data_IF_424106747096
#
_entry.id   IF_424106747096
#
_cell.length_a   1.000
_cell.length_b   1.000
_cell.length_c   1.000
_cell.angle_alpha   90.00
_cell.angle_beta   90.00
_cell.angle_gamma   90.00
#
_symmetry.space_group_name_H-M   'P 1'
#
loop_
_entity.id
_entity.type
_entity.pdbx_description
1 polymer ?
#
# COMPACT_ATOMS: atom_id res chain seq x y z
N UNK A 1 -3.44 -3.51 30.79
CA UNK A 1 -2.39 -2.97 31.01
C UNK A 1 -3.12 -1.61 29.80
N UNK A 2 -3.32 -0.29 30.18
CA UNK A 2 -3.76 0.68 29.80
C UNK A 2 -3.21 0.85 28.74
N UNK A 3 -4.01 1.06 27.39
CA UNK A 3 -3.66 1.43 25.98
C UNK A 3 -2.69 2.94 26.50
N UNK A 4 -1.54 2.67 26.48
CA UNK A 4 -1.01 4.41 26.64
C UNK A 4 -0.68 4.23 24.69
N UNK A 5 -1.44 5.46 24.16
CA UNK A 5 -1.35 5.55 22.96
C UNK A 5 0.60 6.03 22.79
N UNK A 6 1.41 5.74 21.78
CA UNK A 6 2.54 5.96 22.01
C UNK A 6 2.45 7.54 21.41
N UNK A 7 3.26 8.27 22.04
CA UNK A 7 3.73 10.17 21.84
C UNK A 7 3.99 9.72 19.98
N UNK A 8 2.96 10.79 19.66
CA UNK A 8 3.27 11.33 18.10
C UNK A 8 4.35 12.76 17.92
N UNK A 9 4.67 13.08 16.97
CA UNK A 9 5.72 14.12 17.01
C UNK A 9 4.89 15.48 17.54
N UNK A 10 3.45 15.56 17.38
CA UNK A 10 2.58 16.76 18.07
C UNK A 10 2.60 16.87 19.27
N UNK A 11 2.61 15.66 20.24
CA UNK A 11 2.65 15.40 21.85
C UNK A 11 3.61 15.90 22.40
N UNK A 12 4.92 16.16 21.35
CA UNK A 12 6.23 16.53 21.35
C UNK A 12 6.70 17.63 21.69
N UNK A 13 5.89 18.74 21.14
CA UNK A 13 5.99 20.07 20.83
C UNK A 13 6.12 20.66 19.60
N UNK A 14 6.45 19.32 18.69
CA UNK A 14 7.42 19.63 17.05
C UNK A 14 6.27 20.13 16.25
N UNK A 15 6.41 21.62 15.68
CA UNK A 15 4.83 22.27 14.79
C UNK A 15 5.12 22.05 13.64
N UNK A 16 3.99 22.01 13.08
CA UNK A 16 4.08 21.84 11.65
C UNK A 16 3.20 23.00 11.06
N UNK A 17 2.99 22.99 9.70
CA UNK A 17 2.48 24.02 9.31
C UNK A 17 0.88 23.95 8.46
N UNK A 18 0.64 22.76 8.98
CA UNK A 18 -0.99 22.72 8.98
C UNK A 18 -1.68 22.31 10.36
N UNK A 19 -2.91 22.35 10.28
CA UNK A 19 -3.52 21.48 11.40
C UNK A 19 -4.18 20.00 10.95
N UNK A 20 -4.29 18.69 11.47
CA UNK A 20 -4.35 17.81 10.85
C UNK A 20 -5.55 17.27 10.89
N UNK A 21 -6.33 16.71 10.06
CA UNK A 21 -7.52 15.93 10.49
C UNK A 21 -7.87 14.92 12.04
N UNK A 22 -8.65 14.74 12.38
CA UNK A 22 -9.07 13.68 13.49
C UNK A 22 -8.23 13.02 13.66
N UNK A 23 -7.83 11.67 12.89
CA UNK A 23 -6.64 10.79 13.09
C UNK A 23 -5.07 11.10 12.63
N UNK A 24 -5.14 12.45 12.16
CA UNK A 24 -3.63 12.26 11.35
C UNK A 24 -3.27 11.24 11.66
N UNK A 25 -3.60 10.81 10.41
CA UNK A 25 -3.32 9.43 9.35
C UNK A 25 -3.95 9.02 8.33
N UNK A 26 -3.45 8.53 6.88
CA UNK A 26 -4.01 7.95 5.72
C UNK A 26 -5.65 7.87 5.54
N UNK A 27 -5.91 7.20 6.88
CA UNK A 27 -7.75 6.44 7.23
C UNK A 27 -8.31 8.21 7.17
N UNK A 28 -7.64 8.98 7.38
CA UNK A 28 -8.71 10.33 7.53
C UNK A 28 -9.51 10.56 6.15
N UNK A 29 -8.82 10.02 5.26
CA UNK A 29 -9.83 9.80 3.92
C UNK A 29 -10.82 8.51 4.12
N UNK A 30 -11.99 8.82 3.75
CA UNK A 30 -13.26 8.44 3.75
C UNK A 30 -13.33 7.04 3.20
N UNK A 31 -13.48 5.90 3.46
CA UNK A 31 -13.10 4.08 2.42
C UNK A 31 -11.84 4.14 2.27
N UNK A 32 -10.83 4.67 3.00
CA UNK A 32 -9.39 3.98 2.73
C UNK A 32 -8.88 3.23 4.07
N UNK A 33 -8.76 1.95 4.15
CA UNK A 33 -7.91 1.27 4.93
C UNK A 33 -7.10 0.41 5.26
N UNK A 34 -6.15 0.59 6.14
CA UNK A 34 -4.68 0.26 6.43
C UNK A 34 -4.78 -1.37 7.37
N UNK A 35 -4.19 -2.23 7.18
CA UNK A 35 -3.72 -3.40 7.67
C UNK A 35 -2.38 -3.74 7.84
N UNK A 36 -1.90 -4.13 8.95
CA UNK A 36 -0.60 -4.42 8.85
C UNK A 36 0.26 -6.04 9.48
N UNK A 37 0.89 -6.33 9.32
CA UNK A 37 2.07 -7.17 10.70
C UNK A 37 3.16 -7.17 10.69
N UNK A 38 3.68 -7.11 11.55
CA UNK A 38 4.42 -7.12 12.00
C UNK A 38 5.08 -8.76 12.49
N UNK A 39 6.56 -8.83 11.89
CA UNK A 39 6.99 -10.13 12.21
C UNK A 39 8.55 -10.09 13.08
N UNK A 40 8.70 -10.36 14.29
CA UNK A 40 9.70 -9.93 15.09
C UNK A 40 9.73 -11.61 15.93
N UNK A 41 11.22 -12.18 15.44
CA UNK A 41 11.47 -13.32 15.54
C UNK A 41 13.06 -13.63 16.47
N UNK A 42 13.33 -14.21 17.31
CA UNK A 42 14.50 -14.16 18.17
C UNK A 42 15.03 -12.51 17.44
N UNK A 43 16.38 -12.57 17.36
CA UNK A 43 17.54 -11.31 17.51
C UNK A 43 17.05 -10.52 16.47
N UNK A 44 17.27 -11.16 15.09
CA UNK A 44 17.65 -10.77 13.86
C UNK A 44 16.04 -10.50 12.99
N UNK A 45 15.15 -11.35 13.12
CA UNK A 45 13.89 -11.46 12.40
C UNK A 45 13.13 -9.88 12.40
N UNK A 46 13.21 -8.67 12.11
CA UNK A 46 12.41 -7.70 12.04
C UNK A 46 11.57 -7.57 10.26
N UNK A 47 10.57 -7.86 10.06
CA UNK A 47 10.02 -7.61 9.06
C UNK A 47 8.34 -7.50 8.60
N UNK A 48 7.64 -7.25 8.22
CA UNK A 48 6.27 -7.45 8.07
C UNK A 48 5.54 -6.94 6.87
N UNK A 49 4.79 -6.93 6.28
CA UNK A 49 3.93 -6.02 5.86
C UNK A 49 2.94 -5.41 6.05
N UNK A 50 3.11 -3.99 5.18
CA UNK A 50 1.69 -3.03 5.23
C UNK A 50 0.63 -2.87 3.89
N UNK A 51 -0.67 -3.09 4.08
CA UNK A 51 -1.59 -2.82 2.83
C UNK A 51 -2.58 -2.02 3.21
N UNK A 52 -2.33 -1.30 2.34
CA UNK A 52 -3.24 0.20 2.21
C UNK A 52 -4.60 -0.38 1.30
N UNK A 53 -5.59 -0.47 1.42
CA UNK A 53 -7.02 -0.51 0.59
C UNK A 53 -7.25 0.92 0.40
N UNK A 54 -7.62 1.34 -0.94
CA UNK A 54 -7.90 2.60 -0.91
C UNK A 54 -9.08 2.84 -1.12
N UNK A 55 -10.24 1.85 -1.33
CA UNK A 55 -11.42 1.86 -1.13
C UNK A 55 -12.00 0.34 -0.08
N UNK A 56 -11.42 0.10 0.97
CA UNK A 56 -11.52 -0.66 1.58
C UNK A 56 -11.44 -2.34 1.45
N UNK A 57 -11.90 -2.97 2.55
CA UNK A 57 -11.90 -4.18 1.87
C UNK A 57 -13.55 -5.04 1.61
N UNK A 58 -14.11 -4.58 1.55
CA UNK A 58 -15.21 -5.42 1.48
C UNK A 58 -15.29 -5.73 -0.09
N UNK A 59 -16.10 -6.34 -0.72
CA UNK A 59 -15.94 -7.04 -2.14
C UNK A 59 -16.75 -6.16 -2.88
N UNK A 60 -17.33 -5.85 -2.28
CA UNK A 60 -18.20 -4.47 -3.63
C UNK A 60 -17.55 -3.33 -3.84
N UNK A 61 -16.68 -2.81 -2.73
CA UNK A 61 -15.65 -1.57 -2.73
C UNK A 61 -14.64 -1.81 -3.36
N UNK A 62 -13.56 -3.05 -2.90
CA UNK A 62 -12.30 -3.56 -2.96
C UNK A 62 -12.08 -3.75 -4.40
N UNK A 63 -12.75 -4.66 -5.50
CA UNK A 63 -12.60 -4.63 -6.84
C UNK A 63 -12.74 -3.46 -7.82
N UNK A 64 -13.16 -2.36 -7.53
CA UNK A 64 -13.68 -0.81 -7.79
C UNK A 64 -12.15 -0.08 -7.83
N UNK A 65 -11.80 0.41 -9.13
CA UNK A 65 -10.59 1.15 -9.56
C UNK A 65 -10.74 2.23 -8.49
N UNK A 66 -9.98 3.04 -8.43
CA UNK A 66 -9.44 3.82 -8.39
C UNK A 66 -8.44 5.36 -9.16
N UNK A 67 -8.76 6.86 -9.54
CA UNK A 67 -7.45 6.98 -10.06
C UNK A 67 -6.37 7.18 -9.46
N UNK A 68 -4.93 6.62 -9.97
CA UNK A 68 -3.77 6.43 -9.57
C UNK A 68 -2.42 7.15 -10.30
N UNK A 69 -1.45 7.32 -10.12
CA UNK A 69 -0.29 7.86 -10.50
C UNK A 69 0.60 7.73 -9.97
N UNK A 70 2.08 7.48 -10.54
CA UNK A 70 3.12 7.21 -9.39
C UNK A 70 4.14 8.07 -10.11
N UNK A 71 5.63 8.49 -8.96
CA UNK A 71 6.82 8.98 -9.37
C UNK A 71 7.51 8.11 -8.71
N UNK A 72 9.25 8.07 -9.34
CA UNK A 72 10.22 7.60 -8.65
C UNK A 72 11.42 8.98 -8.68
N UNK A 73 11.94 9.39 -7.52
CA UNK A 73 12.94 10.25 -7.68
C UNK A 73 14.29 9.30 -7.79
N UNK A 74 14.30 8.57 -7.10
CA UNK A 74 15.02 7.43 -7.35
C UNK A 74 15.26 6.16 -7.15
N UNK A 75 14.95 5.34 -8.17
CA UNK A 75 14.60 4.19 -8.61
C UNK A 75 14.90 2.63 -8.24
N UNK A 76 16.24 2.78 -7.24
CA UNK A 76 17.04 1.59 -7.51
C UNK A 76 16.44 0.41 -6.96
N UNK A 77 15.10 0.42 -6.99
CA UNK A 77 14.08 -0.88 -5.94
C UNK A 77 12.88 -1.39 -6.84
N UNK A 78 12.07 -2.04 -6.12
CA UNK A 78 10.97 -2.57 -6.56
C UNK A 78 9.93 -2.13 -6.32
N UNK A 79 8.99 -1.08 -7.56
CA UNK A 79 7.47 -1.33 -7.42
C UNK A 79 6.78 -1.85 -8.76
N UNK A 80 5.83 -3.32 -7.95
CA UNK A 80 5.40 -3.80 -9.01
C UNK A 80 4.14 -3.11 -9.90
N UNK A 81 3.00 -3.35 -10.69
CA UNK A 81 2.09 -2.69 -11.44
C UNK A 81 2.33 -1.44 -11.93
N UNK A 82 3.23 -0.66 -12.09
CA UNK A 82 3.76 0.84 -12.24
C UNK A 82 3.05 1.29 -13.83
N UNK A 83 3.83 0.11 -14.73
CA UNK A 83 3.59 0.16 -16.12
C UNK A 83 2.19 0.51 -16.08
N UNK A 84 1.21 -0.52 -15.80
CA UNK A 84 -0.59 -0.50 -16.01
C UNK A 84 -0.55 0.83 -15.15
N UNK A 85 -0.35 1.44 -13.73
CA UNK A 85 -0.45 2.74 -13.69
C UNK A 85 -0.49 3.83 -14.64
N UNK A 86 0.56 3.40 -15.23
CA UNK A 86 1.43 4.46 -16.27
C UNK A 86 0.42 4.64 -17.21
N UNK A 87 0.05 3.93 -17.85
CA UNK A 87 -1.29 3.62 -19.06
C UNK A 87 -2.47 3.77 -18.85
N UNK A 88 -3.06 3.01 -17.74
CA UNK A 88 -4.41 3.58 -17.20
C UNK A 88 -5.04 4.31 -16.61
N UNK A 89 -4.15 4.87 -15.89
CA UNK A 89 -4.18 5.63 -14.31
C UNK A 89 -5.18 4.78 -13.64
N UNK A 90 -5.47 3.73 -13.91
CA UNK A 90 -6.65 2.72 -12.54
C UNK A 90 -4.94 2.22 -11.81
N UNK A 91 -5.85 2.05 -10.17
CA UNK A 91 -5.61 1.57 -9.01
C UNK A 91 -6.29 0.15 -8.92
N UNK A 92 -6.35 -0.71 -9.26
CA UNK A 92 -7.43 -1.84 -8.76
C UNK A 92 -7.29 -2.94 -8.30
N UNK A 93 -6.07 -2.47 -7.31
CA UNK A 93 -5.90 -3.66 -6.34
C UNK A 93 -5.40 -2.74 -4.93
N UNK A 94 -5.03 -3.67 -3.97
CA UNK A 94 -4.36 -3.01 -2.37
C UNK A 94 -2.64 -2.99 -2.97
N UNK A 95 -2.58 -1.48 -2.23
CA UNK A 95 -1.11 -1.28 -2.36
C UNK A 95 -0.84 -1.90 -0.73
N UNK A 96 0.78 -2.77 -1.33
CA UNK A 96 1.55 -3.85 -0.67
C UNK A 96 3.18 -3.23 -0.33
N UNK A 97 3.04 -2.92 1.26
CA UNK A 97 4.54 -2.44 1.03
C UNK A 97 5.61 -3.73 2.11
N UNK A 98 6.28 -3.85 2.04
CA UNK A 98 7.45 -4.98 2.80
C UNK A 98 8.93 -4.98 2.35
N UNK A 99 9.74 -5.92 2.84
CA UNK A 99 10.82 -5.64 2.56
C UNK A 99 11.50 -6.19 0.98
N UNK A 100 12.76 -5.65 0.31
CA UNK A 100 12.80 -6.47 -1.01
C UNK A 100 12.55 -7.73 -1.20
N UNK A 101 13.29 -8.51 -0.32
CA UNK A 101 13.34 -10.11 -0.70
C UNK A 101 11.58 -10.67 -0.65
N UNK A 102 11.00 -9.92 -0.39
CA UNK A 102 9.16 -10.49 -0.09
C UNK A 102 8.35 -9.78 -0.98
N UNK A 103 8.81 -8.89 -2.28
CA UNK A 103 8.00 -8.26 -3.25
C UNK A 103 7.35 -9.94 -4.27
N UNK A 104 7.82 -10.19 -4.43
CA UNK A 104 7.23 -11.34 -4.95
C UNK A 104 6.32 -12.42 -4.51
N UNK A 105 6.15 -12.30 -2.95
CA UNK A 105 5.23 -13.48 -2.29
C UNK A 105 4.66 -12.26 -2.42
N UNK A 106 4.52 -10.98 -1.95
CA UNK A 106 2.93 -9.81 -1.47
C UNK A 106 2.29 -10.05 -2.51
N UNK A 107 3.01 -9.83 -4.10
CA UNK A 107 2.43 -9.82 -5.33
C UNK A 107 1.54 -11.22 -5.57
N UNK A 108 2.22 -12.42 -5.07
CA UNK A 108 1.17 -13.55 -5.35
C UNK A 108 -0.09 -13.70 -4.33
N UNK A 109 0.43 -13.34 -3.17
CA UNK A 109 -0.34 -13.20 -1.79
C UNK A 109 -1.74 -12.41 -1.99
N UNK A 110 -1.91 -11.23 -2.38
CA UNK A 110 -2.62 -10.57 -2.79
C UNK A 110 -3.71 -11.07 -4.14
N UNK A 111 -2.91 -11.51 -5.05
CA UNK A 111 -3.57 -12.33 -6.21
C UNK A 111 -4.43 -13.02 -5.95
N UNK A 112 -3.91 -14.10 -5.18
CA UNK A 112 -5.06 -15.05 -4.58
C UNK A 112 -6.07 -14.40 -3.65
N UNK A 113 -5.58 -13.73 -2.48
CA UNK A 113 -6.75 -13.09 -2.12
C UNK A 113 -7.53 -12.73 -2.67
N UNK A 114 -7.89 -12.08 -3.87
CA UNK A 114 -8.80 -11.34 -4.76
C UNK A 114 -9.36 -12.63 -5.30
N UNK A 115 -8.82 -13.38 -5.51
CA UNK A 115 -9.26 -14.88 -6.08
C UNK A 115 -10.02 -15.95 -5.22
N UNK A 116 -9.62 -15.58 -3.86
CA UNK A 116 -10.76 -16.62 -3.11
C UNK A 116 -11.91 -15.26 -2.39
N UNK A 117 -11.55 -14.06 -2.47
CA UNK A 117 -12.75 -13.53 -2.13
C UNK A 117 -13.56 -13.07 -3.23
N UNK A 118 -13.34 -13.71 -4.27
CA UNK A 118 -14.66 -13.31 -5.71
C UNK A 118 -15.04 -14.82 -5.23
N UNK A 119 -14.36 -15.32 -4.96
CA UNK A 119 -15.14 -17.39 -5.00
C UNK A 119 -15.84 -17.54 -3.79
N UNK A 120 -15.66 -16.88 -2.83
CA UNK A 120 -15.70 -17.46 -1.25
C UNK A 120 -17.71 -15.99 -0.96
N UNK A 121 -18.46 -16.29 -1.15
CA UNK A 121 -19.47 -15.84 -0.27
C UNK A 121 -19.94 -16.66 1.04
N UNK A 122 -18.74 -16.66 1.56
CA UNK A 122 -18.55 -17.22 3.85
C UNK A 122 -17.24 -17.09 3.88
N UNK A 123 -17.18 -16.89 4.88
CA UNK A 123 -16.03 -16.63 5.78
C UNK A 123 -15.03 -15.64 5.22
N UNK A 124 -14.96 -14.22 6.35
CA UNK A 124 -13.46 -13.53 6.43
C UNK A 124 -14.07 -13.54 8.05
N UNK A 125 -13.05 -13.90 9.04
CA UNK A 125 -12.67 -13.86 10.51
C UNK A 125 -11.70 -13.07 10.52
N UNK A 126 -12.10 -11.37 11.20
CA UNK A 126 -11.02 -10.18 11.22
C UNK A 126 -10.98 -10.86 12.88
N UNK A 127 -10.73 -11.84 13.71
CA UNK A 127 -10.24 -11.66 14.99
C UNK A 127 -9.01 -12.41 14.75
N UNK A 128 -8.08 -11.65 15.59
CA UNK A 128 -6.88 -11.86 15.89
C UNK A 128 -5.52 -12.81 15.92
N UNK A 129 -4.67 -11.95 15.34
CA UNK A 129 -3.06 -11.87 15.51
C UNK A 129 -2.48 -12.52 14.79
N UNK A 130 -2.62 -13.05 13.58
CA UNK A 130 -2.13 -13.62 12.29
C UNK A 130 -2.26 -12.31 10.78
N UNK A 131 -1.23 -12.06 10.24
CA UNK A 131 -1.83 -11.53 8.83
C UNK A 131 -1.76 -12.75 7.55
N UNK A 132 -2.82 -13.80 7.82
CA UNK A 132 -3.00 -15.10 6.63
C UNK A 132 -3.96 -14.42 5.68
N UNK A 133 -2.97 -13.90 4.80
CA UNK A 133 -3.52 -13.30 3.07
C UNK A 133 -4.07 -15.12 3.11
N UNK A 134 -5.50 -15.34 2.95
CA UNK A 134 -6.24 -16.27 2.21
C UNK A 134 -5.60 -17.70 2.37
N UNK A 135 -5.63 -18.15 3.45
CA UNK A 135 -5.06 -19.13 4.29
C UNK A 135 -3.49 -19.49 4.49
N UNK A 136 -2.93 -18.54 3.45
CA UNK A 136 -1.00 -18.19 2.96
C UNK A 136 -1.15 -17.70 4.59
N UNK A 137 -0.31 -18.21 5.37
CA UNK A 137 0.00 -17.19 6.57
C UNK A 137 1.46 -16.63 6.30
N UNK A 138 1.20 -15.43 5.05
CA UNK A 138 2.40 -15.16 4.55
C UNK A 138 3.24 -14.63 5.62
N UNK A 139 2.99 -14.18 6.59
CA UNK A 139 4.00 -13.94 7.89
C UNK A 139 5.22 -15.19 8.52
N UNK A 140 4.39 -16.81 8.08
CA UNK A 140 5.43 -17.96 8.20
C UNK A 140 6.24 -18.22 6.68
N UNK A 141 5.57 -17.81 5.19
CA UNK A 141 6.24 -18.28 4.42
C UNK A 141 7.53 -17.39 4.36
N UNK A 142 7.19 -15.89 4.60
CA UNK A 142 8.11 -15.09 4.92
C UNK A 142 9.98 -16.09 5.82
N UNK A 143 9.39 -16.98 6.64
CA UNK A 143 10.31 -17.26 7.56
C UNK A 143 11.15 -18.14 6.65
N UNK A 144 11.13 -18.59 5.58
CA UNK A 144 12.07 -20.18 4.75
C UNK A 144 13.15 -19.15 4.60
N UNK A 145 13.18 -17.95 4.30
CA UNK A 145 14.27 -17.60 3.49
C UNK A 145 15.08 -17.03 4.26
N UNK A 146 16.75 -17.37 4.57
CA UNK A 146 17.60 -17.42 5.11
C UNK A 146 18.05 -15.97 5.21
N UNK A 147 18.07 -14.94 6.02
CA UNK A 147 18.33 -14.06 5.57
C UNK A 147 19.39 -13.44 6.21
N UNK A 148 20.88 -13.85 5.32
CA UNK A 148 22.26 -13.42 5.80
C UNK A 148 22.22 -12.13 6.28
N UNK A 149 22.51 -11.82 7.74
CA UNK A 149 22.31 -10.77 8.24
C UNK A 149 23.63 -10.25 8.43
N UNK A 150 24.74 -10.60 7.70
CA UNK A 150 25.73 -10.11 7.66
C UNK A 150 26.42 -8.86 6.74
N UNK A 151 25.58 -8.36 5.74
CA UNK A 151 25.19 -7.17 5.22
C UNK A 151 24.66 -5.86 5.15
N UNK A 152 24.75 -5.80 6.43
CA UNK A 152 24.21 -3.81 7.06
C UNK A 152 25.47 -3.11 6.85
N UNK A 153 26.43 -2.85 6.16
CA UNK A 153 26.61 -1.23 6.07
C UNK A 153 26.33 -0.60 4.86
N UNK A 154 25.12 -0.45 5.09
CA UNK A 154 24.65 0.50 4.00
C UNK A 154 23.83 1.75 4.22
N UNK A 155 24.65 2.93 4.17
CA UNK A 155 23.98 4.51 4.84
C UNK A 155 22.76 4.89 4.02
N UNK A 156 22.36 4.27 3.14
CA UNK A 156 21.37 4.31 2.18
C UNK A 156 19.94 4.04 2.58
N UNK A 157 19.17 4.38 3.13
CA UNK A 157 17.60 4.66 3.45
C UNK A 157 16.82 4.22 2.60
N UNK A 158 15.45 3.79 2.02
CA UNK A 158 14.93 3.75 1.20
C UNK A 158 12.75 4.47 1.69
N UNK A 159 12.56 4.97 0.84
CA UNK A 159 11.02 5.68 1.38
C UNK A 159 10.17 5.22 0.08
N UNK A 160 8.93 4.57 0.88
CA UNK A 160 8.11 4.49 -0.07
C UNK A 160 6.59 5.37 0.28
N UNK A 161 6.40 6.21 -0.19
CA UNK A 161 5.19 7.09 0.50
C UNK A 161 3.87 6.91 -0.84
N UNK A 162 2.65 7.05 0.25
CA UNK A 162 1.29 6.13 -0.41
C UNK A 162 0.51 7.77 0.26
N UNK A 163 0.07 8.37 -0.73
CA UNK A 163 -0.59 9.86 -1.07
C UNK A 163 -2.19 9.12 -0.83
N UNK A 164 -3.37 9.52 -0.42
CA UNK A 164 -4.55 9.74 -0.81
C UNK A 164 -5.36 10.99 -0.59
N UNK A 165 -6.26 11.30 -1.69
CA UNK A 165 -6.91 12.42 -1.15
C UNK A 165 -8.53 11.88 -2.26
N UNK A 166 -8.90 12.91 -1.55
CA UNK A 166 -10.48 12.89 -1.93
C UNK A 166 -10.94 14.16 -2.59
N UNK A 167 -10.02 15.02 -3.12
CA UNK A 167 -9.59 15.75 -4.37
C UNK A 167 -10.18 14.63 -5.91
N UNK A 168 -10.70 15.36 -6.73
CA UNK A 168 -11.30 14.91 -7.92
C UNK A 168 -10.34 15.27 -8.79
N UNK A 169 -9.01 14.21 -8.81
CA UNK A 169 -8.14 14.21 -9.34
C UNK A 169 -7.79 13.34 -10.61
N UNK A 170 -7.22 13.95 -12.05
CA UNK A 170 -7.21 12.98 -12.78
C UNK A 170 -5.78 12.13 -12.78
N UNK A 171 -5.23 11.04 -13.41
CA UNK A 171 -4.41 10.55 -13.40
C UNK A 171 -3.07 11.56 -13.38
N UNK A 172 -3.12 11.77 -14.66
CA UNK A 172 -1.70 13.21 -14.97
C UNK A 172 -1.89 13.96 -13.93
N UNK A 173 -2.55 14.63 -12.95
CA UNK A 173 -2.71 15.37 -11.89
C UNK A 173 -2.23 14.91 -10.52
N UNK A 174 -2.71 13.41 -10.68
CA UNK A 174 -1.71 12.99 -9.69
C UNK A 174 -0.27 12.40 -9.87
N UNK A 175 0.05 12.30 -10.92
CA UNK A 175 1.42 12.43 -11.67
C UNK A 175 1.89 14.25 -10.83
N UNK A 176 1.68 14.48 -11.12
CA UNK A 176 1.65 15.95 -11.00
C UNK A 176 2.31 16.73 -8.93
N UNK A 177 0.90 15.86 -8.10
CA UNK A 177 1.18 15.83 -7.31
C UNK A 177 2.50 14.50 -6.78
N UNK A 178 2.70 13.99 -7.01
CA UNK A 178 3.59 12.81 -6.90
C UNK A 178 5.10 13.56 -6.79
N UNK A 179 5.04 13.84 -8.23
CA UNK A 179 6.56 15.36 -8.42
C UNK A 179 7.03 16.38 -6.45
N UNK A 180 5.40 16.44 -6.03
CA UNK A 180 5.75 17.43 -5.09
C UNK A 180 6.01 17.00 -3.64
N UNK A 181 6.18 15.35 -3.54
CA UNK A 181 6.27 14.82 -2.33
C UNK A 181 8.11 15.06 -1.78
N UNK A 182 9.26 15.06 -2.99
CA UNK A 182 10.50 15.20 -2.80
C UNK A 182 10.40 16.69 -1.70
N UNK A 183 9.95 17.52 -2.29
CA UNK A 183 10.76 18.96 -1.49
C UNK A 183 9.48 18.84 0.22
N UNK A 184 8.97 17.78 0.18
CA UNK A 184 8.35 17.58 1.80
C UNK A 184 9.74 17.08 2.41
N UNK A 185 9.94 15.78 1.57
CA UNK A 185 11.26 14.86 1.74
C UNK A 185 12.91 15.42 2.27
N UNK A 186 13.04 16.00 1.08
CA UNK A 186 14.07 17.20 1.44
C UNK A 186 14.31 18.36 2.35
N UNK A 187 13.34 19.01 3.38
CA UNK A 187 12.87 19.69 4.40
C UNK A 187 13.47 19.36 5.19
N UNK A 188 13.39 17.61 5.13
CA UNK A 188 13.46 16.82 6.44
C UNK A 188 15.37 16.18 6.53
N UNK A 189 15.84 16.89 5.68
CA UNK A 189 17.09 16.69 5.02
C UNK A 189 17.84 15.57 4.45
N UNK A 190 16.68 14.70 3.58
CA UNK A 190 16.80 13.76 2.85
C UNK A 190 17.83 13.72 1.66
N UNK A 191 18.84 13.31 1.16
CA UNK A 191 19.66 13.73 -0.49
C UNK A 191 19.51 12.82 -0.95
N UNK A 192 18.49 11.43 -0.98
CA UNK A 192 17.55 10.69 -2.08
C UNK A 192 19.30 9.98 -2.89
N UNK A 193 19.83 9.37 -1.74
CA UNK A 193 21.12 8.00 -1.84
C UNK A 193 21.31 7.98 -3.32
N UNK A 194 22.65 7.54 -3.52
CA UNK A 194 22.72 7.29 -4.71
C UNK A 194 21.63 5.66 -5.10
N UNK A 195 21.97 4.60 -3.48
CA UNK A 195 21.29 3.24 -2.88
C UNK A 195 20.29 3.36 -2.90
N UNK A 196 19.23 4.60 -2.59
CA UNK A 196 17.84 4.64 -2.33
C UNK A 196 16.78 4.70 -3.05
N UNK A 197 16.05 4.15 -2.58
CA UNK A 197 14.85 3.72 -3.40
C UNK A 197 13.51 4.25 -2.55
N UNK A 198 13.22 5.82 -3.65
CA UNK A 198 12.66 6.93 -3.19
C UNK A 198 11.46 7.06 -4.24
N UNK A 199 10.18 6.48 -3.93
CA UNK A 199 8.66 6.06 -5.06
C UNK A 199 7.53 6.32 -4.24
N UNK A 200 7.07 7.10 -4.96
CA UNK A 200 5.32 7.36 -4.32
C UNK A 200 4.56 7.61 -5.17
N UNK A 201 3.37 7.51 -4.67
CA UNK A 201 2.43 6.80 -4.94
C UNK A 201 0.93 7.33 -4.96
N UNK A 202 0.89 8.20 -5.64
CA UNK A 202 -1.01 8.99 -4.95
C UNK A 202 -2.05 8.76 -5.65
N UNK A 203 -2.95 8.78 -5.32
CA UNK A 203 -4.36 7.93 -5.54
C UNK A 203 -5.64 8.95 -4.88
N UNK A 204 -6.61 9.06 -6.03
CA UNK A 204 -7.90 9.96 -5.39
C UNK A 204 -8.86 9.09 -5.20
N UNK A 205 -9.64 8.57 -3.87
CA UNK A 205 -11.03 7.60 -4.09
C UNK A 205 -12.26 8.58 -4.53
N UNK A 206 -12.29 9.87 -5.09
CA UNK A 206 -13.96 10.27 -5.35
C UNK A 206 -14.31 9.98 -6.63
N UNK A 207 -13.19 9.34 -8.04
CA UNK A 207 -13.84 9.07 -8.90
C UNK A 207 -14.17 7.31 -8.84
N UNK A 208 -15.14 7.40 -8.89
CA UNK A 208 -16.18 5.47 -8.48
C UNK A 208 -16.21 5.45 -9.96
N UNK A 209 -16.31 6.59 -11.18
CA UNK A 209 -16.45 5.47 -12.36
C UNK A 209 -15.69 4.33 -12.89
N UNK A 210 -14.65 3.48 -12.73
CA UNK A 210 -13.38 2.61 -12.65
C UNK A 210 -13.96 1.39 -12.46
N UNK A 211 -15.54 1.38 -11.83
CA UNK A 211 -15.82 0.09 -11.22
C UNK A 211 -16.61 -0.45 -12.58
N UNK A 212 -17.43 -0.08 -13.55
CA UNK A 212 -18.13 -0.57 -14.04
C UNK A 212 -17.70 -1.04 -15.57
N UNK A 213 -16.90 -1.69 -15.69
CA UNK A 213 -16.33 -1.20 -17.31
C UNK A 213 -16.43 -2.61 -17.36
N UNK A 214 -16.60 -3.88 -16.90
CA UNK A 214 -16.39 -5.45 -17.43
C UNK A 214 -17.56 -6.74 -16.85
N UNK A 215 -18.77 -5.35 -16.01
CA UNK A 215 -19.94 -6.41 -15.36
C UNK A 215 -21.26 -6.52 -16.61
N UNK A 216 -20.93 -5.58 -18.04
CA UNK A 216 -22.11 -5.36 -18.67
C UNK A 216 -22.04 -6.86 -20.12
N UNK A 217 -20.69 -7.80 -20.34
CA UNK A 217 -20.94 -8.43 -21.69
C UNK A 217 -20.19 -9.60 -21.37
N UNK A 218 -20.94 -10.80 -20.56
CA UNK A 218 -20.66 -12.34 -21.22
C UNK A 218 -22.28 -13.20 -20.58
N UNK A 219 -23.37 -12.34 -21.29
CA UNK A 219 -24.91 -13.53 -21.95
C UNK A 219 -24.51 -13.72 -23.11
N UNK A 220 -23.48 -13.77 -23.70
CA UNK A 220 -24.56 -14.90 -24.96
C UNK A 220 -24.80 -15.88 -24.70
N UNK A 221 -25.91 -15.81 -24.60
CA UNK A 221 -26.39 -16.90 -25.32
C UNK A 221 -26.30 -17.77 -26.17
N UNK A 222 -25.40 -18.90 -26.39
CA UNK A 222 -25.43 -19.92 -27.32
C UNK A 222 -26.75 -21.08 -27.23
N UNK A 223 -27.67 -20.59 -28.25
CA UNK A 223 -28.39 -21.32 -27.76
C UNK A 223 -28.19 -22.39 -28.84
N UNK A 224 -28.87 -23.81 -29.12
CA UNK A 224 -27.78 -24.89 -29.23
C UNK A 224 -28.08 -25.13 -30.66
#
# INVERSE_FOLDING_TARGET
>A
MLNSRKLRARDLGIQFGRIPDKYNAITDIEGVQVGFKTIIQCDSIRTGVTAVFPRGTDLATCQSSCFANWFSLNGNGDMTGTHWLTESGFLSSSVLTTSTDYVGMCRDSIVKWFLMKTNSSSMIDMEDKQLIISGIPVGKEIMRIEVNSSMRESDSGSIIDILATDAPLLPHQLKRLATRIPLGIGKLGDIAAVAAVDTFLPFSTTNVLAANVDNKHNQLSIEP
#
